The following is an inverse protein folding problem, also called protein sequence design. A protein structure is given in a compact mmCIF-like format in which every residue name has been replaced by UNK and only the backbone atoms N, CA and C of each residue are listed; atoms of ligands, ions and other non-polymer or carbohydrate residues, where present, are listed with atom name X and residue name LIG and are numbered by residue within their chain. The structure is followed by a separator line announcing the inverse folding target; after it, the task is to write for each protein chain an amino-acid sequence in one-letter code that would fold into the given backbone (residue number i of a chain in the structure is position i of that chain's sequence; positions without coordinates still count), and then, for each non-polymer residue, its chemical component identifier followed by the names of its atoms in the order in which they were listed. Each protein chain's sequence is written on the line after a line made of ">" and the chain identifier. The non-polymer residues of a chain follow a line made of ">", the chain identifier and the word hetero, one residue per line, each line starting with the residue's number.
data_IF_900095717658
#
_entry.id   IF_900095717658
#
_cell.length_a   1.000
_cell.length_b   1.000
_cell.length_c   1.000
_cell.angle_alpha   90.00
_cell.angle_beta   90.00
_cell.angle_gamma   90.00
#
_symmetry.space_group_name_H-M   'P 1'
#
loop_
_entity.id
_entity.type
_entity.pdbx_description
1 polymer ?
#
# COMPACT_ATOMS: atom_id res chain seq x y z
N UNK A 1 -32.37 58.44 -53.56
CA UNK A 1 -33.36 57.65 -52.46
C UNK A 1 -34.39 56.22 -52.72
N UNK A 2 -34.77 56.19 -53.78
CA UNK A 2 -35.25 55.05 -53.70
C UNK A 2 -34.48 53.65 -53.65
N UNK A 3 -33.08 53.81 -54.44
CA UNK A 3 -32.03 52.70 -54.10
C UNK A 3 -31.21 52.34 -52.64
N UNK A 4 -31.37 53.45 -51.65
CA UNK A 4 -31.42 53.54 -50.36
C UNK A 4 -32.40 53.04 -49.75
N UNK A 5 -33.65 53.24 -49.78
CA UNK A 5 -34.45 52.86 -48.88
C UNK A 5 -34.65 50.96 -49.39
N UNK A 6 -34.09 50.89 -50.33
CA UNK A 6 -33.88 49.11 -50.91
C UNK A 6 -33.34 48.34 -50.35
N UNK A 7 -31.97 49.44 -49.97
CA UNK A 7 -30.78 48.56 -49.53
C UNK A 7 -31.15 48.18 -48.13
N UNK A 8 -32.04 49.66 -47.54
CA UNK A 8 -31.49 49.23 -45.76
C UNK A 8 -32.91 48.10 -45.63
N UNK A 9 -34.22 48.42 -46.48
CA UNK A 9 -34.65 46.59 -45.84
C UNK A 9 -34.31 45.56 -46.31
N UNK A 10 -33.72 45.43 -47.48
CA UNK A 10 -33.08 44.24 -47.94
C UNK A 10 -32.03 43.65 -46.41
N UNK A 11 -31.39 44.78 -45.65
CA UNK A 11 -30.50 44.66 -44.68
C UNK A 11 -31.02 44.23 -43.53
N UNK A 12 -32.13 44.83 -43.29
CA UNK A 12 -33.34 44.96 -42.24
C UNK A 12 -33.38 43.49 -42.29
N UNK A 13 -33.82 42.68 -43.08
CA UNK A 13 -34.97 41.03 -43.56
C UNK A 13 -33.53 40.68 -43.14
N UNK A 14 -32.53 40.87 -43.89
CA UNK A 14 -31.05 39.73 -43.58
C UNK A 14 -31.04 39.30 -41.68
N UNK A 15 -30.85 40.85 -41.28
CA UNK A 15 -30.85 40.91 -39.70
C UNK A 15 -31.80 40.23 -38.88
N UNK A 16 -32.60 40.15 -39.68
CA UNK A 16 -34.24 39.60 -38.77
C UNK A 16 -34.12 37.64 -39.01
N UNK A 17 -33.54 37.43 -40.37
CA UNK A 17 -32.82 36.34 -40.37
C UNK A 17 -31.93 35.71 -39.70
N UNK A 18 -30.72 36.58 -39.29
CA UNK A 18 -29.76 35.89 -38.73
C UNK A 18 -30.15 36.00 -36.89
N UNK A 19 -30.72 36.90 -36.39
CA UNK A 19 -30.81 36.64 -35.01
C UNK A 19 -32.24 35.94 -35.37
N UNK A 20 -32.96 35.20 -35.69
CA UNK A 20 -33.75 34.23 -36.01
C UNK A 20 -32.59 32.49 -36.04
N UNK A 21 -31.73 32.61 -36.62
CA UNK A 21 -30.95 31.68 -36.34
C UNK A 21 -30.02 31.20 -35.60
N UNK A 22 -29.37 32.67 -34.70
CA UNK A 22 -28.52 32.14 -33.59
C UNK A 22 -29.84 32.45 -32.66
N UNK A 23 -30.95 32.32 -32.67
CA UNK A 23 -31.80 31.71 -31.18
C UNK A 23 -31.90 30.48 -31.29
N UNK A 24 -32.15 29.99 -32.84
CA UNK A 24 -31.95 28.60 -32.92
C UNK A 24 -31.02 27.98 -32.69
N UNK A 25 -29.81 28.48 -32.88
CA UNK A 25 -28.76 28.20 -32.70
C UNK A 25 -28.37 27.66 -30.82
N UNK A 26 -28.56 29.03 -30.19
CA UNK A 26 -28.66 29.03 -28.35
C UNK A 26 -29.52 28.03 -28.03
N UNK A 27 -30.70 27.93 -28.46
CA UNK A 27 -32.17 26.50 -28.15
C UNK A 27 -31.41 25.22 -28.15
N UNK A 28 -30.47 25.18 -29.83
CA UNK A 28 -30.40 23.82 -29.78
C UNK A 28 -29.13 23.17 -29.15
N UNK A 29 -28.08 24.33 -28.50
CA UNK A 29 -26.99 24.23 -27.69
C UNK A 29 -27.84 23.77 -26.12
N UNK A 30 -28.81 25.02 -25.94
CA UNK A 30 -29.39 24.51 -24.95
C UNK A 30 -29.89 23.07 -24.74
N UNK A 31 -30.22 22.54 -25.21
CA UNK A 31 -31.47 20.83 -25.65
C UNK A 31 -30.30 19.98 -25.51
N UNK A 32 -29.03 20.35 -26.35
CA UNK A 32 -27.40 19.62 -26.35
C UNK A 32 -26.90 19.23 -24.83
N UNK A 33 -26.67 20.32 -24.24
CA UNK A 33 -26.49 20.35 -22.75
C UNK A 33 -27.01 19.54 -22.14
N UNK A 34 -28.58 20.07 -22.09
CA UNK A 34 -29.61 19.04 -21.16
C UNK A 34 -29.36 17.43 -21.39
N UNK A 35 -29.05 17.24 -23.14
CA UNK A 35 -28.96 15.72 -23.15
C UNK A 35 -27.87 15.20 -22.89
N UNK A 36 -26.54 16.21 -23.00
CA UNK A 36 -25.68 15.41 -22.49
C UNK A 36 -25.54 15.42 -20.82
N UNK A 37 -26.42 15.95 -20.14
CA UNK A 37 -26.64 15.99 -18.48
C UNK A 37 -27.41 14.81 -18.38
N UNK A 38 -28.45 14.31 -18.69
CA UNK A 38 -28.96 13.25 -18.99
C UNK A 38 -28.85 11.92 -19.57
N UNK A 39 -27.38 11.95 -20.26
CA UNK A 39 -26.83 11.33 -20.67
C UNK A 39 -25.46 10.50 -19.29
N UNK A 40 -24.91 11.67 -19.23
CA UNK A 40 -23.87 11.64 -17.69
C UNK A 40 -24.67 11.07 -17.17
N UNK A 41 -25.44 11.36 -16.37
CA UNK A 41 -26.29 10.63 -15.26
C UNK A 41 -26.93 9.25 -15.29
N UNK A 42 -27.47 9.22 -16.56
CA UNK A 42 -27.84 7.75 -16.99
C UNK A 42 -26.21 6.57 -16.93
N UNK A 43 -25.29 7.00 -17.46
CA UNK A 43 -24.19 6.52 -17.27
C UNK A 43 -23.72 5.94 -16.06
N UNK A 44 -23.74 7.39 -15.34
CA UNK A 44 -23.03 7.15 -13.94
C UNK A 44 -24.30 6.31 -13.17
N UNK A 45 -25.43 6.19 -12.98
CA UNK A 45 -26.13 4.91 -12.85
C UNK A 45 -26.31 3.67 -12.83
N UNK A 46 -25.82 3.60 -14.06
CA UNK A 46 -25.60 2.62 -14.70
C UNK A 46 -23.88 1.91 -14.28
N UNK A 47 -22.99 2.79 -13.83
CA UNK A 47 -22.01 2.50 -13.03
C UNK A 47 -22.09 1.57 -11.91
N UNK A 48 -23.10 2.67 -11.16
CA UNK A 48 -23.54 3.14 -9.49
C UNK A 48 -24.35 1.58 -9.83
N UNK A 49 -24.64 1.17 -10.46
CA UNK A 49 -26.32 0.25 -10.75
C UNK A 49 -24.96 -1.68 -10.54
N UNK A 50 -24.02 -1.58 -11.64
CA UNK A 50 -23.14 -2.70 -11.66
C UNK A 50 -22.25 -2.52 -10.14
N UNK A 51 -21.64 -1.32 -10.00
CA UNK A 51 -20.79 -2.20 -8.74
C UNK A 51 -21.21 -2.06 -7.69
N UNK A 52 -22.73 -1.64 -6.91
CA UNK A 52 -23.46 -2.03 -6.32
C UNK A 52 -23.63 -3.84 -5.92
N UNK A 53 -23.72 -4.27 -7.10
CA UNK A 53 -24.76 -5.69 -7.65
C UNK A 53 -23.29 -6.33 -6.95
N UNK A 54 -21.74 -5.86 -7.87
CA UNK A 54 -20.99 -6.74 -7.70
C UNK A 54 -20.03 -6.84 -6.05
N UNK A 55 -20.24 -5.28 -5.45
CA UNK A 55 -20.29 -5.23 -4.03
C UNK A 55 -21.22 -6.20 -2.91
N UNK A 56 -22.42 -6.53 -3.69
CA UNK A 56 -23.66 -7.31 -2.66
C UNK A 56 -22.81 -8.90 -2.96
N UNK A 57 -22.93 -9.37 -4.29
CA UNK A 57 -21.95 -10.48 -4.36
C UNK A 57 -20.95 -10.90 -3.47
N UNK A 58 -19.75 -9.61 -3.47
CA UNK A 58 -18.52 -10.18 -2.67
C UNK A 58 -19.03 -9.75 -1.70
N UNK A 59 -19.82 -9.39 -0.88
CA UNK A 59 -20.57 -9.38 0.58
C UNK A 59 -20.37 -11.14 0.62
N UNK A 60 -21.53 -11.70 0.05
CA UNK A 60 -22.31 -12.78 0.60
C UNK A 60 -21.07 -13.89 -0.26
N UNK A 61 -19.93 -13.61 -0.87
CA UNK A 61 -18.68 -14.73 -1.38
C UNK A 61 -18.15 -14.87 -0.13
N UNK A 62 -17.62 -13.40 0.30
CA UNK A 62 -16.77 -13.28 1.62
C UNK A 62 -17.59 -14.04 3.03
N UNK A 63 -18.35 -13.61 3.11
CA UNK A 63 -19.25 -14.05 4.46
C UNK A 63 -19.00 -15.48 4.50
N UNK A 64 -19.63 -16.12 2.89
CA UNK A 64 -19.59 -17.63 2.99
C UNK A 64 -17.74 -18.56 2.90
N UNK A 65 -16.99 -17.24 2.84
CA UNK A 65 -15.51 -17.77 2.76
C UNK A 65 -14.97 -17.96 4.25
N UNK A 66 -15.40 -16.92 4.67
CA UNK A 66 -15.36 -16.88 6.66
C UNK A 66 -16.01 -17.88 7.31
N UNK A 67 -17.45 -18.18 6.69
CA UNK A 67 -17.73 -19.59 7.87
C UNK A 67 -16.94 -20.48 6.98
N UNK A 68 -16.19 -20.92 5.82
CA UNK A 68 -15.80 -22.10 5.44
C UNK A 68 -14.40 -22.15 6.22
N UNK A 69 -13.75 -20.93 6.57
CA UNK A 69 -12.72 -21.08 6.92
C UNK A 69 -12.62 -20.99 8.35
N UNK A 70 -13.34 -20.15 9.23
CA UNK A 70 -13.96 -20.75 10.37
C UNK A 70 -14.41 -22.26 10.60
N UNK A 71 -15.50 -22.86 9.88
CA UNK A 71 -14.77 -24.56 9.77
C UNK A 71 -13.87 -25.52 9.38
N UNK A 72 -13.29 -25.38 8.69
CA UNK A 72 -11.88 -26.07 8.34
C UNK A 72 -11.02 -25.92 9.45
N UNK A 73 -11.21 -24.24 9.88
CA UNK A 73 -9.87 -24.23 11.23
C UNK A 73 -10.54 -25.10 12.44
N UNK A 74 -11.98 -25.10 12.62
CA UNK A 74 -12.25 -26.33 13.32
C UNK A 74 -11.88 -27.15 13.46
N UNK A 75 -11.93 -27.67 12.29
CA UNK A 75 -11.94 -29.02 11.80
C UNK A 75 -10.14 -29.80 12.36
N UNK A 76 -9.09 -28.31 11.53
CA UNK A 76 -7.72 -28.71 11.95
C UNK A 76 -7.64 -28.76 13.72
N UNK A 77 -8.23 -27.72 14.25
CA UNK A 77 -8.48 -27.99 15.67
C UNK A 77 -8.66 -29.00 16.22
N UNK A 78 -9.75 -30.10 15.95
CA UNK A 78 -10.02 -31.08 16.36
C UNK A 78 -8.82 -31.99 16.05
N UNK A 79 -8.52 -32.15 14.53
CA UNK A 79 -7.08 -32.81 14.33
C UNK A 79 -5.90 -33.10 14.85
N UNK A 80 -5.83 -31.92 15.36
CA UNK A 80 -3.97 -31.98 15.92
C UNK A 80 -4.61 -32.02 17.58
N UNK A 81 -5.87 -31.91 18.23
CA UNK A 81 -5.99 -32.47 19.41
C UNK A 81 -5.58 -33.84 19.35
N UNK A 82 -6.66 -34.53 18.61
CA UNK A 82 -6.56 -35.78 18.14
C UNK A 82 -5.11 -36.36 18.16
N UNK A 83 -4.36 -35.68 17.56
CA UNK A 83 -2.77 -36.21 17.27
C UNK A 83 -2.04 -35.93 18.57
N UNK A 84 -2.22 -34.93 19.37
CA UNK A 84 -2.00 -34.74 21.07
C UNK A 84 -0.93 -33.77 20.66
N UNK A 85 -1.07 -32.95 19.92
CA UNK A 85 -0.78 -31.29 19.92
C UNK A 85 -1.37 -30.88 21.17
N UNK A 86 -1.03 -30.02 21.77
CA UNK A 86 -1.52 -29.04 22.67
C UNK A 86 -1.74 -27.81 21.96
N UNK A 87 -2.79 -27.23 21.93
CA UNK A 87 -3.05 -25.96 21.51
C UNK A 87 -3.05 -24.82 23.02
N UNK A 88 -2.16 -23.59 21.88
CA UNK A 88 -2.48 -22.63 22.77
C UNK A 88 -3.06 -21.65 22.66
N UNK A 89 -3.98 -21.08 23.30
CA UNK A 89 -5.37 -20.22 22.97
C UNK A 89 -4.53 -18.78 22.59
N UNK A 90 -4.89 -18.03 21.73
CA UNK A 90 -4.28 -16.90 21.46
C UNK A 90 -5.90 -16.17 21.86
N UNK A 91 -5.08 -15.02 22.82
CA UNK A 91 -5.83 -14.28 23.43
C UNK A 91 -6.41 -13.22 22.76
N UNK A 92 -7.96 -13.42 23.09
CA UNK A 92 -9.26 -12.49 21.84
C UNK A 92 -8.08 -10.66 22.14
N UNK A 93 -7.54 -10.33 21.38
CA UNK A 93 -7.23 -9.31 21.18
C UNK A 93 -6.07 -9.11 19.97
N UNK A 94 -5.09 -9.98 19.68
CA UNK A 94 -4.51 -9.68 18.72
C UNK A 94 -4.88 -10.31 16.99
N UNK A 95 -5.81 -8.89 16.47
CA UNK A 95 -6.29 -8.76 15.56
C UNK A 95 -4.89 -9.16 14.51
N UNK A 96 -4.77 -10.17 13.67
CA UNK A 96 -3.69 -10.14 12.81
C UNK A 96 -4.48 -9.89 11.49
N UNK A 97 -3.94 -8.49 11.08
CA UNK A 97 -4.76 -7.65 10.26
C UNK A 97 -3.98 -8.14 8.93
N UNK A 98 -4.20 -9.47 8.35
CA UNK A 98 -4.09 -8.97 6.51
C UNK A 98 -4.83 -8.08 6.18
N UNK A 99 -4.01 -7.14 5.78
CA UNK A 99 -4.62 -6.24 4.55
C UNK A 99 -5.49 -5.77 4.68
N UNK A 100 -6.19 -4.73 5.81
CA UNK A 100 -7.31 -3.36 5.41
C UNK A 100 -6.79 -2.45 5.27
N UNK A 101 -6.57 -1.46 3.92
CA UNK A 101 -5.85 -0.28 3.65
C UNK A 101 -7.10 0.45 4.73
N UNK A 102 -6.96 1.35 5.63
CA UNK A 102 -7.82 2.78 5.69
C UNK A 102 -8.37 3.41 5.16
N UNK A 103 -10.00 3.27 4.95
CA UNK A 103 -10.49 4.82 4.54
C UNK A 103 -11.41 5.41 5.76
N UNK A 104 -11.42 6.05 6.06
CA UNK A 104 -12.26 6.93 7.55
C UNK A 104 -13.26 7.48 7.00
N UNK A 105 -14.48 7.67 8.29
CA UNK A 105 -15.82 7.96 8.64
C UNK A 105 -16.17 7.64 9.71
N UNK A 106 -16.45 8.62 10.44
CA UNK A 106 -17.20 8.27 12.24
C UNK A 106 -18.54 9.37 11.86
N UNK A 107 -19.22 8.36 12.38
CA UNK A 107 -21.02 9.07 12.64
C UNK A 107 -21.33 8.27 13.97
N UNK A 108 -20.97 8.90 15.14
CA UNK A 108 -21.83 9.94 15.98
C UNK A 108 -22.43 9.09 17.11
N UNK A 109 -22.46 9.45 17.83
CA UNK A 109 -23.36 9.35 19.79
C UNK A 109 -22.99 10.87 20.06
N UNK A 110 -24.57 11.22 20.20
CA UNK A 110 -24.62 12.88 21.25
C UNK A 110 -23.81 12.46 22.54
N UNK A 111 -23.23 13.49 23.14
CA UNK A 111 -24.23 14.84 23.39
C UNK A 111 -23.02 16.31 24.24
N UNK A 112 -23.54 17.18 23.73
CA UNK A 112 -23.27 18.62 24.19
C UNK A 112 -21.95 18.73 24.53
N UNK A 113 -21.23 20.37 24.51
CA UNK A 113 -20.91 21.28 24.70
C UNK A 113 -19.56 21.30 25.09
N UNK A 114 -18.43 22.24 24.34
CA UNK A 114 -18.17 23.31 24.19
C UNK A 114 -16.74 24.22 23.70
N UNK A 115 -17.06 24.90 23.21
CA UNK A 115 -15.99 26.20 22.81
C UNK A 115 -14.84 26.06 22.09
N UNK A 116 -14.11 26.12 21.35
CA UNK A 116 -13.06 27.59 21.18
C UNK A 116 -11.72 27.87 21.20
N UNK A 117 -11.13 27.51 19.77
CA UNK A 117 -10.28 28.10 19.30
C UNK A 117 -8.58 27.08 19.08
N UNK A 118 -8.39 26.79 17.78
CA UNK A 118 -7.21 27.43 17.41
C UNK A 118 -5.58 26.94 16.49
N UNK A 119 -5.43 26.99 15.69
CA UNK A 119 -4.62 26.98 14.22
C UNK A 119 -3.50 25.85 14.69
N UNK A 120 -3.25 25.42 13.42
CA UNK A 120 -1.81 25.07 12.84
C UNK A 120 -0.19 24.24 13.31
N UNK A 121 -0.42 22.62 12.21
CA UNK A 121 0.10 21.98 11.55
C UNK A 121 1.56 22.88 11.99
N UNK A 122 2.62 21.83 12.02
CA UNK A 122 3.89 21.41 12.44
C UNK A 122 4.83 21.54 10.39
N UNK A 123 6.03 21.80 10.95
CA UNK A 123 7.13 21.09 9.79
C UNK A 123 7.26 22.29 8.99
N UNK A 124 8.75 22.53 8.53
CA UNK A 124 10.21 21.67 8.38
C UNK A 124 10.66 22.07 7.32
N UNK A 125 11.92 22.86 6.85
CA UNK A 125 12.86 22.16 6.08
C UNK A 125 13.50 22.84 5.92
N UNK A 126 15.20 21.98 5.61
CA UNK A 126 16.38 22.45 5.46
C UNK A 126 17.09 23.04 4.20
N UNK A 127 18.33 23.25 3.69
CA UNK A 127 19.44 23.13 2.95
C UNK A 127 20.59 23.23 3.36
N UNK A 128 21.18 22.20 3.30
CA UNK A 128 22.53 21.87 2.40
C UNK A 128 24.06 22.75 2.42
N UNK A 129 24.72 21.71 1.75
CA UNK A 129 26.05 21.44 1.10
C UNK A 129 27.03 22.31 1.61
N UNK A 130 28.81 21.62 1.66
CA UNK A 130 29.81 20.84 1.28
C UNK A 130 30.61 21.16 0.27
N UNK A 131 31.66 20.42 0.71
CA UNK A 131 32.97 20.30 -0.29
C UNK A 131 34.40 21.14 0.75
N UNK A 132 35.81 20.20 0.40
CA UNK A 132 35.80 19.25 -0.72
C UNK A 132 37.43 18.54 0.23
N UNK A 133 37.93 17.36 -0.72
CA UNK A 133 39.50 17.16 -1.24
C UNK A 133 40.40 16.79 -0.39
N UNK A 134 40.43 15.59 -0.17
CA UNK A 134 41.38 14.40 -0.71
C UNK A 134 42.98 14.77 -0.88
N UNK A 135 44.22 14.49 -0.45
CA UNK A 135 44.67 13.00 -0.88
C UNK A 135 46.38 12.48 0.18
N UNK A 136 46.51 11.08 0.78
CA UNK A 136 47.15 10.34 0.81
C UNK A 136 48.96 10.24 1.87
N UNK A 137 48.48 8.66 2.20
CA UNK A 137 49.62 8.27 2.25
C UNK A 137 50.64 7.92 3.70
N UNK A 138 50.27 6.86 4.02
CA UNK A 138 52.05 5.97 4.61
C UNK A 138 51.99 5.54 6.11
N UNK A 139 52.25 4.37 6.07
CA UNK A 139 52.62 3.49 7.42
C UNK A 139 52.86 3.69 8.67
N UNK A 140 52.07 2.74 9.53
CA UNK A 140 51.93 1.45 10.48
C UNK A 140 53.09 1.61 11.84
N UNK A 141 52.79 1.76 12.71
CA UNK A 141 53.04 0.86 13.56
C UNK A 141 52.09 0.86 15.27
N UNK A 142 51.89 0.08 15.52
CA UNK A 142 51.14 -0.77 16.87
C UNK A 142 51.09 0.38 18.24
N UNK A 143 49.87 0.44 18.77
CA UNK A 143 49.75 -0.39 19.83
C UNK A 143 50.22 0.70 20.74
N UNK A 144 48.82 1.76 21.85
CA UNK A 144 47.70 1.34 22.85
C UNK A 144 46.55 2.03 22.82
N UNK A 145 45.25 1.43 24.11
CA UNK A 145 44.20 1.75 23.86
C UNK A 145 43.42 3.09 24.14
N UNK A 146 42.73 3.25 23.91
CA UNK A 146 41.30 4.46 24.23
C UNK A 146 40.39 3.69 23.54
N UNK A 147 39.02 4.17 24.32
CA UNK A 147 37.69 3.71 23.33
C UNK A 147 37.74 5.30 22.82
N UNK A 148 38.04 5.83 22.03
CA UNK A 148 37.34 7.49 21.31
C UNK A 148 35.93 6.63 21.17
N UNK A 149 35.09 7.70 21.64
CA UNK A 149 33.75 8.04 21.34
C UNK A 149 33.46 8.02 19.95
N UNK A 150 32.99 7.49 19.11
CA UNK A 150 32.67 7.24 17.86
C UNK A 150 31.33 8.94 17.97
N UNK A 151 32.28 9.64 17.09
CA UNK A 151 31.18 10.66 16.59
C UNK A 151 30.06 10.57 16.18
N UNK A 152 29.00 10.66 16.53
CA UNK A 152 27.35 10.18 16.90
C UNK A 152 26.96 11.48 15.47
N UNK A 153 27.23 11.23 13.90
CA UNK A 153 27.06 11.20 13.01
C UNK A 153 25.54 10.31 12.40
N UNK A 154 24.48 10.02 13.22
CA UNK A 154 23.78 8.90 13.66
C UNK A 154 22.18 9.90 12.37
N UNK A 155 22.85 9.37 11.88
CA UNK A 155 21.60 9.33 10.10
C UNK A 155 20.87 8.28 10.96
N UNK A 156 19.50 8.53 11.07
CA UNK A 156 18.58 7.67 11.69
C UNK A 156 18.94 6.47 11.06
N UNK A 157 18.67 5.08 11.82
CA UNK A 157 18.71 3.65 11.76
C UNK A 157 17.61 3.85 10.51
N UNK A 158 18.11 3.25 9.36
CA UNK A 158 16.93 2.79 8.63
C UNK A 158 16.84 1.59 7.68
N UNK A 159 15.61 0.81 7.76
CA UNK A 159 15.68 -0.77 7.79
C UNK A 159 16.05 -0.73 5.90
N UNK A 160 16.43 -0.05 5.13
CA UNK A 160 16.40 -0.17 3.80
C UNK A 160 18.18 -0.25 3.67
N UNK A 161 18.68 0.20 4.79
CA UNK A 161 20.45 -0.43 4.85
C UNK A 161 21.01 -1.75 5.26
N UNK A 162 19.53 -2.53 5.61
CA UNK A 162 19.81 -3.85 5.31
C UNK A 162 19.43 -4.67 3.84
N UNK A 163 19.66 -6.06 3.47
CA UNK A 163 19.57 -6.84 2.23
C UNK A 163 18.81 -8.28 2.79
N UNK A 164 17.61 -7.92 3.29
CA UNK A 164 16.68 -8.80 3.80
C UNK A 164 16.08 -9.59 2.48
N UNK A 165 16.52 -11.07 2.15
CA UNK A 165 15.73 -11.89 1.17
C UNK A 165 15.31 -12.98 1.53
N UNK A 166 14.36 -13.52 0.79
CA UNK A 166 13.98 -14.94 1.15
C UNK A 166 15.12 -15.78 0.64
N UNK A 167 15.42 -16.97 1.53
CA UNK A 167 16.07 -18.10 1.16
C UNK A 167 15.34 -18.95 1.23
N UNK A 168 15.60 -20.57 0.44
CA UNK A 168 15.23 -22.21 0.79
C UNK A 168 16.55 -22.83 1.18
N UNK A 169 16.41 -23.25 2.20
CA UNK A 169 17.59 -24.36 2.75
C UNK A 169 17.38 -25.59 2.03
N UNK A 170 18.68 -25.77 1.36
CA UNK A 170 18.46 -27.32 0.21
C UNK A 170 19.15 -28.00 1.24
N UNK A 171 19.74 -27.77 1.86
CA UNK A 171 21.06 -28.83 2.84
C UNK A 171 21.60 -28.51 4.25
N UNK A 172 21.44 -29.19 5.04
CA UNK A 172 21.89 -28.66 6.50
C UNK A 172 22.19 -29.57 7.10
N UNK A 173 23.60 -29.21 8.19
CA UNK A 173 24.35 -30.78 8.42
C UNK A 173 24.82 -29.89 9.80
N UNK A 174 25.31 -30.72 10.69
CA UNK A 174 25.59 -30.34 12.41
C UNK A 174 27.02 -30.32 11.66
N UNK A 175 27.56 -28.76 12.10
CA UNK A 175 29.27 -28.55 12.16
C UNK A 175 30.25 -29.27 12.86
N UNK A 176 31.44 -29.78 12.62
CA UNK A 176 32.24 -30.79 12.74
C UNK A 176 32.98 -30.84 14.00
N UNK A 177 32.87 -29.16 14.45
CA UNK A 177 33.84 -28.92 15.53
C UNK A 177 33.11 -28.46 16.31
N UNK A 178 31.74 -28.15 16.07
CA UNK A 178 30.52 -27.17 17.29
C UNK A 178 29.03 -27.73 17.04
N UNK A 179 28.76 -28.29 18.27
CA UNK A 179 27.83 -29.25 18.76
C UNK A 179 26.34 -28.49 18.40
N UNK A 180 26.41 -26.76 18.61
CA UNK A 180 25.84 -26.09 18.76
C UNK A 180 25.62 -25.29 17.56
N UNK A 181 25.96 -25.56 16.33
CA UNK A 181 25.89 -24.73 14.88
C UNK A 181 25.18 -25.81 13.98
N UNK A 182 24.51 -25.30 12.77
CA UNK A 182 24.43 -25.99 11.64
C UNK A 182 24.97 -25.31 10.56
N UNK A 183 25.64 -26.23 9.61
CA UNK A 183 26.06 -25.21 8.67
C UNK A 183 24.70 -26.03 7.69
N UNK A 184 24.55 -24.85 6.91
CA UNK A 184 23.23 -24.74 5.87
C UNK A 184 23.43 -24.36 4.05
N UNK A 185 23.31 -24.67 3.19
CA UNK A 185 22.98 -24.19 2.24
C UNK A 185 22.17 -23.16 1.50
N UNK A 186 22.18 -22.47 1.99
CA UNK A 186 20.90 -21.85 1.26
C UNK A 186 20.72 -21.00 -0.16
N UNK A 187 19.33 -21.42 -0.73
CA UNK A 187 19.07 -20.88 -2.07
C UNK A 187 18.51 -19.60 -1.66
N UNK A 188 19.28 -18.62 -2.54
CA UNK A 188 18.69 -17.17 -2.17
C UNK A 188 18.25 -16.53 -3.58
N UNK A 189 18.12 -17.38 -4.83
CA UNK A 189 18.39 -16.56 -6.36
C UNK A 189 19.25 -16.23 -6.93
N UNK A 190 20.58 -16.78 -6.20
CA UNK A 190 22.13 -16.51 -6.49
C UNK A 190 22.37 -17.39 -7.83
N UNK A 191 23.75 -17.36 -8.36
CA UNK A 191 24.60 -18.23 -9.36
C UNK A 191 24.61 -19.57 -8.38
N UNK A 192 25.08 -19.48 -7.26
CA UNK A 192 25.59 -20.10 -6.66
C UNK A 192 24.82 -19.77 -5.11
N UNK A 193 24.32 -21.83 -4.12
CA UNK A 193 24.10 -21.44 -2.58
C UNK A 193 24.72 -20.94 -1.88
N UNK A 194 24.30 -19.93 -0.61
CA UNK A 194 25.06 -19.44 0.17
C UNK A 194 25.01 -20.34 1.29
N UNK A 195 26.24 -20.26 2.14
CA UNK A 195 26.66 -21.60 2.91
C UNK A 195 26.40 -20.41 4.23
N UNK A 196 25.83 -21.12 4.94
CA UNK A 196 25.04 -19.98 6.21
C UNK A 196 25.49 -20.72 7.80
N UNK A 197 25.87 -20.17 8.40
CA UNK A 197 26.18 -21.00 9.85
C UNK A 197 24.95 -20.51 11.04
N UNK A 198 24.35 -21.28 10.99
CA UNK A 198 23.26 -20.75 12.63
C UNK A 198 23.24 -21.81 13.69
N UNK A 199 22.85 -20.85 14.61
CA UNK A 199 22.79 -21.50 16.26
C UNK A 199 21.68 -22.09 16.56
N UNK A 200 21.04 -23.44 15.48
CA UNK A 200 19.99 -23.08 15.82
C UNK A 200 19.71 -24.87 16.20
N UNK A 201 20.72 -25.80 16.79
CA UNK A 201 20.72 -26.83 16.85
C UNK A 201 20.11 -27.23 18.18
N UNK A 202 20.31 -26.51 19.40
CA UNK A 202 19.35 -26.42 20.34
C UNK A 202 17.68 -26.22 20.43
N UNK A 203 17.10 -25.24 19.07
CA UNK A 203 16.34 -24.58 19.40
C UNK A 203 15.07 -25.74 18.47
N UNK A 204 16.20 -25.87 17.02
CA UNK A 204 15.30 -26.42 16.00
C UNK A 204 15.62 -27.75 15.53
N UNK A 205 14.80 -29.27 15.65
CA UNK A 205 15.81 -30.13 15.65
C UNK A 205 16.02 -30.17 13.47
N UNK A 206 17.07 -30.85 13.05
CA UNK A 206 17.58 -30.83 11.98
C UNK A 206 16.22 -31.21 11.08
N UNK A 207 15.22 -32.00 11.48
CA UNK A 207 14.18 -32.63 10.87
C UNK A 207 12.99 -31.29 10.35
N UNK A 208 13.64 -30.54 10.84
CA UNK A 208 12.64 -29.05 10.63
C UNK A 208 13.63 -28.07 10.12
N UNK A 209 14.52 -27.83 9.99
CA UNK A 209 15.19 -26.91 9.50
C UNK A 209 15.22 -27.54 7.39
N UNK A 210 15.21 -28.20 7.43
CA UNK A 210 15.17 -28.57 5.85
C UNK A 210 13.45 -28.26 5.93
N UNK A 211 13.76 -27.16 4.58
CA UNK A 211 12.31 -27.10 3.82
C UNK A 211 11.71 -28.16 2.92
N UNK A 212 11.16 -29.00 3.87
CA UNK A 212 10.12 -30.19 3.59
C UNK A 212 9.30 -29.80 2.53
N UNK A 213 9.43 -29.72 1.26
CA UNK A 213 8.45 -30.03 0.06
C UNK A 213 7.57 -30.50 -0.40
#
# INVERSE_FOLDING_TARGET
>A
SRFLARFLVKMAANNAVLNRLEQKGAEADQVIEYLKQQVALLKEKAILQASLREEKKLRVENAKLKKEIEGLKQELIQAEIRNGVKQIAIPPGTTVSTASFSDDMPQTTAVASSSGSKDQVKDEDEEKKKKEKVEKKGEKKEKKQQPAAGSSDAKPVDVSRLDLRVGCIITAEKHPDADALYVEKVDVGEASPRTVVSGLVKHVPLDQVLTKL
#
